data_IF_553152443819
#
_entry.id   IF_553152443819
#
_cell.length_a   1.000
_cell.length_b   1.000
_cell.length_c   1.000
_cell.angle_alpha   90.00
_cell.angle_beta   90.00
_cell.angle_gamma   90.00
#
_symmetry.space_group_name_H-M   'P 1'
#
loop_
_entity.id
_entity.type
_entity.pdbx_description
1 polymer ?
#
# COMPACT_ATOMS: atom_id res chain seq x y z
N UNK A 1 -8.42 31.59 -18.21
CA UNK A 1 -8.44 30.00 -17.55
C UNK A 1 -7.27 28.77 -18.47
N UNK A 2 -6.90 29.63 -19.81
CA UNK A 2 -5.56 29.40 -20.37
C UNK A 2 -4.64 28.46 -19.53
N UNK A 3 -4.00 29.43 -18.64
CA UNK A 3 -2.62 29.80 -18.11
C UNK A 3 -2.23 28.17 -17.51
N UNK A 4 -3.12 27.90 -16.43
CA UNK A 4 -3.22 27.21 -15.55
C UNK A 4 -2.98 25.60 -16.11
N UNK A 5 -3.29 25.16 -17.43
CA UNK A 5 -3.27 24.19 -18.06
C UNK A 5 -1.96 23.85 -18.66
N UNK A 6 -1.61 25.10 -19.23
CA UNK A 6 0.10 25.38 -19.83
C UNK A 6 1.13 24.54 -18.93
N UNK A 7 0.96 25.34 -17.99
CA UNK A 7 1.65 24.80 -16.64
C UNK A 7 2.47 23.15 -16.47
N UNK A 8 1.20 22.70 -16.88
CA UNK A 8 1.33 21.39 -17.00
C UNK A 8 1.80 20.32 -18.10
N UNK A 9 2.13 21.12 -18.84
CA UNK A 9 2.00 20.66 -20.70
C UNK A 9 3.71 19.80 -20.19
N UNK A 10 4.45 20.59 -19.94
CA UNK A 10 5.50 19.79 -19.89
C UNK A 10 6.01 18.84 -18.95
N UNK A 11 5.11 18.69 -17.75
CA UNK A 11 4.49 17.39 -17.17
C UNK A 11 4.15 16.23 -18.14
N UNK A 12 3.01 16.94 -18.74
CA UNK A 12 2.60 15.38 -19.89
C UNK A 12 3.28 15.04 -20.82
N UNK A 13 3.85 16.36 -21.46
CA UNK A 13 5.04 15.41 -22.28
C UNK A 13 5.97 15.04 -21.94
N UNK A 14 6.41 15.03 -20.58
CA UNK A 14 7.72 14.31 -20.09
C UNK A 14 7.26 12.57 -19.71
N UNK A 15 5.61 12.72 -19.43
CA UNK A 15 5.09 11.16 -18.99
C UNK A 15 4.80 10.84 -20.30
N UNK A 16 4.23 11.03 -21.34
CA UNK A 16 4.02 10.80 -22.88
C UNK A 16 5.59 10.22 -22.91
N UNK A 17 6.73 10.74 -22.98
CA UNK A 17 7.89 10.86 -23.54
C UNK A 17 8.35 9.02 -22.52
N UNK A 18 8.52 9.17 -21.33
CA UNK A 18 8.91 8.53 -20.37
C UNK A 18 8.17 7.26 -20.02
N UNK A 19 7.00 6.95 -20.25
CA UNK A 19 6.30 5.97 -19.82
C UNK A 19 5.53 5.60 -21.23
N UNK A 20 4.16 6.36 -21.89
CA UNK A 20 3.63 6.13 -22.94
C UNK A 20 4.02 5.39 -24.30
N UNK A 21 4.94 6.55 -24.61
CA UNK A 21 5.41 6.22 -25.68
C UNK A 21 6.49 4.63 -25.43
N UNK A 22 7.12 4.22 -25.00
CA UNK A 22 7.80 3.08 -24.50
C UNK A 22 7.25 1.84 -24.45
N UNK A 23 5.85 1.88 -23.61
CA UNK A 23 4.92 1.26 -23.26
C UNK A 23 4.26 0.97 -24.45
N UNK A 24 3.82 1.91 -25.08
CA UNK A 24 2.78 1.79 -26.71
C UNK A 24 4.01 0.57 -27.95
N UNK A 25 5.53 1.12 -27.93
CA UNK A 25 6.27 0.32 -28.81
C UNK A 25 6.65 -0.97 -28.39
N UNK A 26 7.12 -0.91 -27.26
CA UNK A 26 7.42 -2.20 -26.29
C UNK A 26 6.07 -3.21 -26.63
N UNK A 27 4.94 -2.83 -26.67
CA UNK A 27 3.29 -3.55 -26.87
C UNK A 27 3.38 -3.90 -28.28
N UNK A 28 3.48 -3.09 -29.10
CA UNK A 28 3.59 -3.94 -30.60
C UNK A 28 4.78 -4.20 -30.94
N UNK A 29 6.22 -4.27 -30.20
CA UNK A 29 7.08 -5.30 -30.72
C UNK A 29 6.78 -6.83 -30.28
N UNK A 30 6.04 -6.60 -28.84
CA UNK A 30 5.40 -7.86 -28.34
C UNK A 30 4.30 -8.62 -29.56
N UNK A 31 3.88 -7.94 -29.76
CA UNK A 31 2.48 -7.88 -30.25
C UNK A 31 2.63 -8.83 -31.95
N UNK A 32 3.27 -8.48 -32.32
CA UNK A 32 3.88 -8.49 -33.85
C UNK A 32 4.54 -9.41 -33.89
N UNK A 33 5.94 -10.40 -32.54
CA UNK A 33 6.53 -10.96 -32.70
C UNK A 33 5.56 -12.42 -32.35
N UNK A 34 4.41 -11.89 -31.74
CA UNK A 34 3.45 -13.11 -31.24
C UNK A 34 2.63 -13.62 -31.87
N UNK A 35 2.35 -12.59 -33.40
CA UNK A 35 1.64 -13.36 -34.48
C UNK A 35 2.25 -14.27 -35.40
N UNK A 36 1.25 -14.79 -35.75
CA UNK A 36 1.67 -15.91 -36.70
C UNK A 36 2.17 -17.16 -36.10
N UNK A 37 2.06 -17.23 -34.45
CA UNK A 37 2.25 -18.85 -33.74
C UNK A 37 0.69 -19.30 -33.77
N UNK A 38 0.42 -20.35 -34.19
CA UNK A 38 -0.85 -20.90 -34.42
C UNK A 38 -1.63 -20.93 -32.54
N UNK A 39 -0.71 -21.38 -32.01
CA UNK A 39 -1.27 -21.34 -30.66
C UNK A 39 -1.50 -20.11 -29.76
N UNK A 40 -0.85 -19.11 -30.04
CA UNK A 40 -0.43 -17.88 -29.86
C UNK A 40 -1.95 -17.22 -30.43
N UNK A 41 -2.63 -17.25 -31.69
CA UNK A 41 -3.22 -16.66 -32.20
C UNK A 41 -5.10 -17.48 -31.49
N UNK A 42 -5.27 -18.56 -31.72
CA UNK A 42 -5.90 -19.71 -30.78
C UNK A 42 -6.45 -19.22 -29.38
N UNK A 43 -5.28 -19.14 -28.42
CA UNK A 43 -5.51 -17.98 -27.21
C UNK A 43 -6.21 -16.75 -27.12
N UNK A 44 -5.36 -15.95 -28.36
CA UNK A 44 -5.40 -14.42 -28.30
C UNK A 44 -4.21 -13.56 -28.19
N UNK A 45 -3.56 -13.06 -29.48
CA UNK A 45 -2.02 -12.70 -29.09
C UNK A 45 -2.18 -11.32 -28.73
N UNK A 46 -3.17 -10.48 -27.90
CA UNK A 46 -3.43 -9.25 -28.01
C UNK A 46 -3.19 -9.70 -26.33
N UNK A 47 -4.48 -10.57 -26.10
CA UNK A 47 -3.63 -10.89 -24.34
C UNK A 47 -2.84 -11.65 -23.83
N UNK A 48 -1.80 -12.54 -25.08
CA UNK A 48 -1.13 -12.90 -24.20
C UNK A 48 0.02 -11.86 -24.31
N UNK A 49 0.01 -10.34 -25.57
CA UNK A 49 1.12 -9.71 -25.29
C UNK A 49 0.94 -8.91 -24.32
N UNK A 50 -0.64 -8.79 -23.56
CA UNK A 50 -0.51 -7.71 -22.39
C UNK A 50 0.28 -8.31 -21.21
N UNK A 51 0.02 -9.58 -21.12
CA UNK A 51 0.46 -10.72 -20.22
C UNK A 51 2.24 -10.83 -20.51
N UNK A 52 2.38 -10.58 -21.52
CA UNK A 52 4.24 -10.45 -21.06
C UNK A 52 4.77 -9.40 -21.13
N UNK A 53 4.50 -8.02 -21.61
CA UNK A 53 4.50 -6.83 -21.03
C UNK A 53 4.41 -6.11 -19.70
N UNK A 54 3.42 -7.26 -19.41
CA UNK A 54 2.82 -6.81 -17.63
C UNK A 54 3.52 -7.60 -16.72
N UNK A 55 4.59 -8.82 -17.39
CA UNK A 55 5.56 -8.95 -16.35
C UNK A 55 6.90 -8.70 -16.74
N UNK A 56 6.71 -8.15 -17.61
CA UNK A 56 8.25 -7.11 -17.84
C UNK A 56 8.18 -5.82 -17.31
N UNK A 57 6.99 -4.95 -17.10
CA UNK A 57 7.18 -3.95 -16.65
C UNK A 57 7.13 -4.30 -14.57
N UNK A 58 6.71 -5.62 -14.37
CA UNK A 58 6.50 -5.74 -12.86
C UNK A 58 8.25 -6.25 -12.83
N UNK A 59 9.52 -6.91 -13.74
CA UNK A 59 10.27 -7.32 -13.01
C UNK A 59 11.52 -5.84 -13.27
N UNK A 60 11.16 -5.17 -14.17
CA UNK A 60 11.75 -3.31 -14.17
C UNK A 60 11.62 -3.26 -12.84
N UNK A 61 10.30 -3.32 -12.18
CA UNK A 61 9.78 -2.64 -11.07
C UNK A 61 10.31 -3.75 -9.61
N UNK A 62 10.54 -4.49 -10.00
CA UNK A 62 10.69 -5.37 -9.24
C UNK A 62 11.48 -4.70 -8.10
N UNK A 63 13.12 -4.27 -8.44
CA UNK A 63 14.04 -4.11 -7.45
C UNK A 63 13.63 -2.51 -6.40
N UNK A 64 12.60 -1.43 -7.27
CA UNK A 64 12.05 -0.80 -6.33
C UNK A 64 11.14 -1.20 -5.27
N UNK A 65 10.11 -2.15 -5.60
CA UNK A 65 9.27 -2.67 -5.15
C UNK A 65 9.77 -3.75 -3.93
N UNK A 66 10.96 -3.91 -4.26
CA UNK A 66 11.23 -4.93 -3.36
C UNK A 66 11.98 -3.87 -2.27
N UNK A 67 12.56 -2.75 -2.35
CA UNK A 67 13.21 -1.98 -1.37
C UNK A 67 12.11 -1.05 -0.64
N UNK A 68 11.03 -0.98 -1.19
CA UNK A 68 9.71 -0.51 -0.67
C UNK A 68 9.34 -1.71 0.47
N UNK A 69 9.05 -2.59 0.54
CA UNK A 69 8.76 -3.52 0.98
C UNK A 69 9.51 -3.97 2.55
N UNK A 70 11.08 -4.26 2.22
CA UNK A 70 11.54 -4.65 3.23
C UNK A 70 12.02 -3.54 3.90
N UNK A 71 11.98 -1.90 3.68
CA UNK A 71 12.27 -0.67 4.21
C UNK A 71 10.85 -0.34 5.23
N UNK A 72 9.95 -0.61 4.11
CA UNK A 72 8.25 -0.67 5.08
C UNK A 72 8.40 -1.55 6.37
N UNK A 73 8.37 -2.75 5.76
CA UNK A 73 8.56 -3.63 6.56
C UNK A 73 9.31 -3.43 8.20
N UNK A 74 10.82 -2.90 8.05
CA UNK A 74 11.73 -2.92 9.09
C UNK A 74 11.07 -1.89 10.15
N UNK A 75 10.56 -0.60 9.29
CA UNK A 75 10.25 0.30 10.04
C UNK A 75 9.05 0.06 11.02
N UNK A 76 8.21 -0.71 10.40
CA UNK A 76 7.25 -0.98 10.90
C UNK A 76 7.45 -2.16 12.46
N UNK A 77 8.46 -2.72 12.49
CA UNK A 77 9.38 -3.84 13.46
C UNK A 77 10.04 -2.82 14.43
N UNK A 78 10.40 -1.82 14.00
CA UNK A 78 11.03 -1.04 14.26
C UNK A 78 10.57 -0.64 15.50
N UNK A 79 9.21 0.10 14.93
CA UNK A 79 7.90 1.43 16.00
C UNK A 79 7.26 -0.02 16.85
N UNK A 80 6.85 -1.33 16.60
CA UNK A 80 6.46 -2.25 17.58
C UNK A 80 7.55 -2.36 18.57
N UNK A 81 9.08 -2.21 18.52
CA UNK A 81 9.88 -2.51 19.79
C UNK A 81 9.63 -0.99 20.41
N UNK A 82 8.85 -0.07 20.05
CA UNK A 82 9.06 1.28 20.83
C UNK A 82 7.75 1.00 21.55
N UNK A 83 6.84 0.28 21.34
CA UNK A 83 5.33 0.10 21.48
C UNK A 83 5.18 0.16 23.10
N UNK A 84 5.78 -0.45 24.10
CA UNK A 84 5.89 -0.39 25.34
C UNK A 84 6.41 0.87 26.21
N UNK A 85 7.42 1.54 25.08
CA UNK A 85 7.52 2.74 26.13
C UNK A 85 6.88 3.84 25.51
N UNK A 86 6.15 3.68 24.88
CA UNK A 86 5.01 4.50 23.81
C UNK A 86 3.77 4.88 25.06
N UNK A 87 4.02 3.27 25.49
CA UNK A 87 2.08 2.74 26.38
C UNK A 87 2.78 4.02 27.73
N UNK A 88 4.05 3.52 28.05
CA UNK A 88 4.07 4.60 29.63
C UNK A 88 4.63 6.31 29.55
N UNK A 89 4.65 7.02 28.09
CA UNK A 89 4.85 7.99 28.07
C UNK A 89 3.39 8.46 28.10
N UNK A 90 1.93 7.84 27.80
CA UNK A 90 0.60 7.84 27.51
C UNK A 90 0.24 7.79 28.79
N UNK A 91 0.85 6.90 29.71
CA UNK A 91 0.13 6.76 30.73
C UNK A 91 0.31 7.93 31.81
N UNK A 92 1.94 8.35 31.18
CA UNK A 92 2.69 9.83 32.15
C UNK A 92 1.47 11.16 31.80
N UNK A 93 1.35 11.19 30.69
CA UNK A 93 0.77 11.94 29.83
C UNK A 93 -0.63 12.08 29.49
N UNK A 94 -1.48 11.24 30.36
CA UNK A 94 -2.49 11.11 29.79
C UNK A 94 -4.10 12.16 29.45
N UNK A 95 -3.62 12.95 29.94
CA UNK A 95 -4.03 14.13 30.11
C UNK A 95 -3.62 15.36 28.81
N UNK A 96 -3.09 14.95 28.40
CA UNK A 96 -1.73 16.23 27.47
C UNK A 96 -1.65 15.63 25.99
N UNK A 97 -2.66 15.49 25.61
CA UNK A 97 -1.76 15.41 23.62
C UNK A 97 -0.83 15.47 22.88
N UNK A 98 -1.27 16.65 22.97
CA UNK A 98 -0.02 17.19 22.29
C UNK A 98 1.68 16.92 23.50
N UNK A 99 1.57 16.90 24.18
CA UNK A 99 2.58 16.36 25.30
C UNK A 99 3.08 15.00 24.31
N UNK A 100 1.94 14.14 24.52
CA UNK A 100 2.07 12.66 24.09
C UNK A 100 2.66 12.26 22.69
N UNK A 101 2.19 13.36 21.92
CA UNK A 101 2.64 13.56 21.16
C UNK A 101 4.37 14.13 20.46
N UNK A 102 4.54 15.15 21.06
CA UNK A 102 5.89 15.41 21.34
C UNK A 102 7.05 14.60 21.83
N UNK A 103 6.88 14.00 23.03
CA UNK A 103 7.56 13.11 23.58
C UNK A 103 7.27 11.60 22.77
N UNK A 104 6.17 11.21 21.91
CA UNK A 104 6.92 9.76 21.08
C UNK A 104 7.43 10.06 20.12
N UNK A 105 7.36 11.77 19.78
CA UNK A 105 8.31 12.13 18.45
C UNK A 105 9.45 11.91 18.94
N UNK A 106 10.42 12.55 20.12
CA UNK A 106 11.43 12.34 20.87
C UNK A 106 11.87 11.04 20.52
N UNK A 107 10.84 10.14 21.43
CA UNK A 107 11.24 8.97 21.55
C UNK A 107 11.99 8.52 19.95
N UNK A 108 11.24 8.66 18.62
CA UNK A 108 11.22 7.89 17.65
C UNK A 108 12.51 8.47 16.84
N UNK A 109 12.93 9.67 17.27
CA UNK A 109 14.25 10.39 16.86
C UNK A 109 15.26 9.78 17.62
N UNK A 110 15.61 9.65 18.65
CA UNK A 110 16.00 8.82 19.49
C UNK A 110 17.01 7.40 19.23
N UNK A 111 15.74 6.85 19.01
CA UNK A 111 15.85 5.72 18.22
C UNK A 111 16.08 5.41 17.02
N UNK A 112 16.59 6.36 16.10
CA UNK A 112 16.65 6.47 14.53
C UNK A 112 15.43 6.24 13.79
N UNK A 113 14.17 6.02 14.45
CA UNK A 113 12.85 5.88 13.70
C UNK A 113 12.60 6.56 12.83
N UNK A 114 12.07 6.82 12.05
CA UNK A 114 11.72 7.86 10.90
C UNK A 114 10.02 7.19 11.54
N UNK A 115 9.48 8.46 11.74
CA UNK A 115 7.84 8.35 11.45
C UNK A 115 6.91 8.33 10.48
N UNK A 116 7.80 9.24 9.65
CA UNK A 116 7.37 9.47 8.05
C UNK A 116 7.60 7.99 7.13
N UNK A 117 8.19 7.40 7.56
CA UNK A 117 8.59 5.62 7.17
C UNK A 117 7.22 4.81 6.48
N UNK A 118 5.78 5.80 7.51
CA UNK A 118 4.41 5.02 7.49
C UNK A 118 4.22 5.16 6.09
N UNK A 119 4.69 6.70 5.62
CA UNK A 119 4.58 7.16 4.09
C UNK A 119 4.69 6.17 3.18
N UNK A 120 6.07 5.97 3.37
CA UNK A 120 6.55 4.99 2.32
C UNK A 120 5.89 3.88 1.67
N UNK A 121 4.75 3.24 2.66
CA UNK A 121 3.73 2.30 2.45
C UNK A 121 2.81 2.95 1.49
N UNK A 122 2.40 3.94 1.02
CA UNK A 122 1.78 4.62 -0.43
C UNK A 122 2.30 5.11 -1.61
N UNK A 123 3.94 4.72 -1.45
CA UNK A 123 5.00 4.79 -2.58
C UNK A 123 4.18 4.13 -3.91
N UNK A 124 4.22 2.74 -3.60
CA UNK A 124 3.56 2.20 -4.73
C UNK A 124 2.52 3.01 -5.81
N UNK A 125 1.85 3.38 -4.95
CA UNK A 125 0.59 4.10 -5.27
C UNK A 125 0.74 4.79 -6.40
N UNK A 126 1.81 6.13 -5.46
CA UNK A 126 2.53 6.97 -6.76
C UNK A 126 3.07 6.30 -8.11
N UNK A 127 3.53 5.76 -7.78
CA UNK A 127 4.66 5.40 -9.03
C UNK A 127 3.13 4.54 -10.25
N UNK A 128 2.39 3.61 -9.15
CA UNK A 128 1.40 2.94 -9.92
C UNK A 128 0.34 3.61 -10.67
N UNK A 129 -0.04 4.76 -10.15
CA UNK A 129 -0.88 5.97 -11.09
C UNK A 129 -0.22 6.03 -12.32
N UNK A 130 0.84 6.69 -12.76
CA UNK A 130 1.05 7.37 -13.78
C UNK A 130 1.10 6.01 -14.94
N UNK A 131 1.91 4.86 -14.42
CA UNK A 131 1.81 3.43 -15.38
C UNK A 131 0.75 3.04 -15.95
N UNK A 132 0.01 2.65 -14.77
CA UNK A 132 -1.64 2.53 -15.04
C UNK A 132 -2.68 3.52 -15.92
N UNK A 133 -2.33 5.06 -15.60
CA UNK A 133 -2.77 5.67 -16.65
C UNK A 133 -2.44 5.87 -18.46
N UNK A 134 -1.21 5.21 -18.18
CA UNK A 134 -0.29 4.93 -19.53
C UNK A 134 -1.04 3.88 -20.38
N UNK A 135 -1.09 2.57 -19.46
CA UNK A 135 -1.28 1.21 -20.08
C UNK A 135 -3.02 2.02 -20.51
N UNK A 136 -4.14 2.45 -19.47
CA UNK A 136 -4.95 2.46 -20.34
C UNK A 136 -4.87 3.02 -21.41
N UNK A 137 -4.24 3.88 -21.89
CA UNK A 137 -4.36 5.01 -23.59
C UNK A 137 -4.03 4.21 -24.15
N UNK A 138 -2.36 3.28 -24.38
CA UNK A 138 -1.73 2.44 -24.41
C UNK A 138 -2.77 1.07 -24.94
N UNK A 139 -3.54 0.52 -24.35
CA UNK A 139 -3.87 -0.76 -24.31
C UNK A 139 -5.18 0.02 -25.74
N UNK A 140 -6.44 0.96 -25.06
CA UNK A 140 -7.35 1.63 -26.02
C UNK A 140 -6.73 1.67 -27.17
N UNK A 141 -5.99 2.65 -27.73
CA UNK A 141 -5.20 3.51 -28.49
C UNK A 141 -5.11 2.63 -29.59
N UNK A 142 -4.01 1.19 -28.88
CA UNK A 142 -3.15 0.53 -29.90
C UNK A 142 -4.56 -0.66 -30.46
N UNK A 143 -5.49 -1.21 -29.69
CA UNK A 143 -6.76 -1.88 -30.09
C UNK A 143 -7.68 -1.11 -31.29
N UNK A 144 -7.85 -0.12 -31.15
CA UNK A 144 -8.50 0.67 -32.18
C UNK A 144 -7.42 0.94 -33.50
N UNK A 145 -6.10 1.42 -33.32
CA UNK A 145 -5.59 1.95 -34.75
C UNK A 145 -5.19 0.97 -35.04
N UNK A 146 -5.14 -0.61 -34.76
CA UNK A 146 -4.37 -1.01 -35.46
C UNK A 146 -5.61 -2.05 -35.60
N UNK A 147 -7.20 -2.35 -35.78
CA UNK A 147 -8.00 -3.06 -36.19
C UNK A 147 -7.88 -4.78 -35.60
N UNK A 148 -7.27 -4.63 -34.23
CA UNK A 148 -6.62 -6.19 -34.27
C UNK A 148 -7.92 -6.63 -33.26
N UNK A 149 -7.94 -8.13 -33.67
CA UNK A 149 -8.69 -8.95 -32.89
C UNK A 149 -8.54 -8.95 -31.25
N UNK A 150 -9.20 -8.28 -30.63
CA UNK A 150 -8.59 -8.06 -29.13
C UNK A 150 -9.06 -9.62 -28.40
N UNK A 151 -9.81 -10.49 -28.74
CA UNK A 151 -10.20 -11.50 -27.78
C UNK A 151 -8.77 -11.90 -27.15
N UNK A 152 -9.18 -13.16 -26.05
CA UNK A 152 -8.56 -13.73 -25.43
C UNK A 152 -9.15 -14.75 -24.51
N UNK A 153 -8.83 -16.20 -24.65
CA UNK A 153 -9.28 -16.81 -24.49
C UNK A 153 -10.92 -17.02 -24.76
N UNK A 154 -11.89 -16.93 -23.32
CA UNK A 154 -13.22 -16.64 -23.52
C UNK A 154 -13.59 -15.26 -23.54
N UNK A 155 -12.84 -14.55 -23.45
CA UNK A 155 -13.34 -13.01 -23.18
C UNK A 155 -13.64 -12.34 -24.78
N UNK A 156 -14.18 -12.06 -25.42
CA UNK A 156 -14.50 -11.91 -26.99
C UNK A 156 -13.53 -10.25 -27.30
N UNK A 157 -13.34 -9.42 -26.31
CA UNK A 157 -13.04 -8.28 -26.50
C UNK A 157 -12.33 -7.91 -25.20
N UNK A 158 -10.93 -7.64 -25.23
CA UNK A 158 -10.48 -7.01 -24.07
C UNK A 158 -10.35 -5.29 -23.69
N UNK A 159 -10.63 -4.83 -24.96
CA UNK A 159 -10.82 -3.21 -25.38
C UNK A 159 -12.17 -2.91 -24.41
N UNK A 160 -12.96 -3.70 -24.49
CA UNK A 160 -14.17 -3.53 -24.36
C UNK A 160 -14.62 -3.27 -22.51
N UNK A 161 -15.34 -2.44 -21.85
CA UNK A 161 -15.48 -2.17 -20.66
C UNK A 161 -16.26 -3.33 -20.23
N UNK A 162 -16.05 -4.02 -19.03
CA UNK A 162 -17.43 -5.33 -18.64
C UNK A 162 -19.04 -4.46 -18.40
N UNK A 163 -18.97 -3.44 -17.75
CA UNK A 163 -19.96 -2.80 -17.63
C UNK A 163 -21.16 -2.34 -18.98
N UNK A 164 -20.16 -2.67 -20.43
CA UNK A 164 -20.98 -2.53 -21.25
C UNK A 164 -21.99 -3.62 -21.79
N UNK A 165 -21.26 -4.52 -21.34
CA UNK A 165 -21.78 -5.82 -21.77
C UNK A 165 -22.66 -6.70 -20.35
N UNK A 166 -24.13 -6.51 -20.32
CA UNK A 166 -25.03 -6.81 -19.13
C UNK A 166 -25.33 -8.28 -19.39
N UNK A 167 -25.63 -9.59 -18.57
CA UNK A 167 -26.09 -10.20 -18.73
C UNK A 167 -27.73 -10.40 -19.28
N UNK A 168 -28.41 -9.13 -18.44
CA UNK A 168 -29.93 -8.72 -18.69
C UNK A 168 -30.08 -7.19 -19.28
N UNK A 169 -30.96 -6.84 -20.27
CA UNK A 169 -31.01 -5.91 -20.26
C UNK A 169 -31.79 -4.97 -18.92
N UNK A 170 -31.12 -4.31 -18.69
CA UNK A 170 -31.34 -3.71 -17.07
C UNK A 170 -30.77 -3.93 -16.00
N UNK A 171 -30.21 -4.85 -16.13
CA UNK A 171 -29.50 -5.24 -14.91
C UNK A 171 -27.96 -4.71 -15.26
N UNK A 172 -26.89 -4.02 -14.10
CA UNK A 172 -26.01 -3.54 -13.95
C UNK A 172 -24.31 -4.88 -13.77
N UNK A 173 -25.27 -6.43 -13.69
CA UNK A 173 -24.07 -7.24 -14.13
C UNK A 173 -23.51 -7.46 -15.66
N UNK A 174 -22.51 -7.86 -15.72
CA UNK A 174 -21.77 -8.21 -16.52
C UNK A 174 -21.54 -9.71 -17.10
N UNK A 175 -21.88 -9.43 -18.15
CA UNK A 175 -21.79 -11.24 -18.84
C UNK A 175 -20.43 -11.59 -18.04
N UNK A 176 -20.92 -13.38 -17.64
CA UNK A 176 -19.55 -13.96 -17.12
C UNK A 176 -18.62 -14.02 -17.43
N UNK A 177 -17.73 -13.69 -19.22
CA UNK A 177 -16.53 -13.79 -19.51
C UNK A 177 -16.23 -12.57 -18.95
N UNK A 178 -17.41 -11.19 -19.10
CA UNK A 178 -16.12 -10.04 -19.02
C UNK A 178 -15.87 -9.65 -17.24
N UNK A 179 -16.98 -10.78 -16.63
CA UNK A 179 -16.86 -10.80 -14.55
C UNK A 179 -15.27 -11.20 -14.45
N UNK A 180 -14.46 -12.01 -15.03
CA UNK A 180 -13.67 -13.06 -14.75
C UNK A 180 -12.39 -11.90 -14.45
N UNK A 181 -12.21 -11.00 -15.01
CA UNK A 181 -10.88 -10.39 -14.74
C UNK A 181 -11.29 -9.67 -13.46
N UNK A 182 -12.18 -9.19 -13.75
CA UNK A 182 -12.51 -8.01 -12.16
C UNK A 182 -12.49 -9.27 -10.84
N UNK A 183 -13.28 -10.03 -11.05
CA UNK A 183 -13.03 -10.52 -9.33
C UNK A 183 -11.94 -11.59 -9.56
N UNK A 184 -11.25 -12.14 -10.53
CA UNK A 184 -9.71 -11.72 -9.96
C UNK A 184 -8.67 -11.56 -10.05
N UNK A 185 -8.59 -9.93 -10.01
CA UNK A 185 -8.22 -8.98 -9.56
C UNK A 185 -8.49 -8.62 -8.70
N UNK A 186 -9.59 -8.70 -7.70
CA UNK A 186 -10.20 -8.42 -6.59
C UNK A 186 -9.82 -9.87 -5.64
N UNK A 187 -9.52 -10.69 -5.98
CA UNK A 187 -9.19 -12.00 -5.06
C UNK A 187 -7.48 -11.76 -5.14
N UNK A 188 -6.73 -11.26 -5.71
CA UNK A 188 -5.65 -11.11 -5.26
C UNK A 188 -4.67 -9.87 -5.09
N UNK A 189 -5.93 -9.32 -5.30
CA UNK A 189 -5.63 -7.62 -4.36
C UNK A 189 -5.87 -8.60 -2.81
N UNK A 190 -7.11 -9.08 -2.60
CA UNK A 190 -7.26 -9.27 -1.38
C UNK A 190 -6.21 -10.64 -1.17
N UNK A 191 -5.53 -11.18 -1.31
CA UNK A 191 -4.41 -12.00 -1.16
C UNK A 191 -3.45 -11.47 -0.84
N UNK A 192 -3.25 -10.47 -1.98
CA UNK A 192 -1.67 -9.48 -1.33
C UNK A 192 -1.71 -8.87 -0.26
N UNK A 193 -2.91 -8.47 0.04
CA UNK A 193 -3.29 -7.39 1.02
C UNK A 193 -3.33 -8.44 2.42
N UNK A 194 -3.81 -8.96 2.49
CA UNK A 194 -3.53 -10.21 3.72
C UNK A 194 -1.84 -10.17 4.27
N UNK A 195 -1.31 -10.75 3.10
CA UNK A 195 0.15 -11.26 2.69
C UNK A 195 1.15 -9.61 3.58
N UNK A 196 0.60 -8.59 3.28
CA UNK A 196 1.06 -7.67 3.69
C UNK A 196 0.89 -7.28 5.94
N UNK A 197 -0.51 -7.72 6.05
CA UNK A 197 -1.08 -7.45 6.96
C UNK A 197 -0.05 -7.75 8.34
N UNK A 198 0.28 -7.19 8.68
CA UNK A 198 1.16 -7.32 10.43
C UNK A 198 -0.44 -7.78 11.45
N UNK A 199 0.62 -8.86 12.38
CA UNK A 199 -0.63 -9.32 13.90
C UNK A 199 -0.71 -7.55 14.48
N UNK A 200 -2.04 -8.03 15.01
CA UNK A 200 -2.23 -6.95 15.86
C UNK A 200 -1.28 -6.18 16.99
N UNK A 201 -0.69 -5.25 17.77
CA UNK A 201 -0.28 -5.22 18.51
C UNK A 201 -1.03 -4.64 20.15
N UNK A 202 -1.12 -5.82 20.95
CA UNK A 202 -1.92 -4.95 22.06
C UNK A 202 -1.80 -4.16 22.88
N UNK A 203 -0.27 -3.65 22.85
CA UNK A 203 0.29 -2.92 23.50
C UNK A 203 0.04 -1.68 22.69
N UNK A 204 -0.51 -1.59 21.35
CA UNK A 204 -0.66 -0.44 20.80
C UNK A 204 -1.37 0.98 20.74
N UNK A 205 -0.79 1.99 20.62
CA UNK A 205 -1.20 3.15 21.31
C UNK A 205 -2.65 3.36 20.48
N UNK A 206 -3.26 4.31 20.52
CA UNK A 206 -4.50 4.99 20.50
C UNK A 206 -4.25 5.40 18.78
N UNK A 207 -3.72 5.88 18.59
CA UNK A 207 -2.93 6.37 17.18
C UNK A 207 -2.74 4.94 16.01
N UNK A 208 -1.74 3.98 16.60
CA UNK A 208 -1.61 2.75 16.73
C UNK A 208 -2.84 2.31 16.12
N UNK A 209 -4.12 2.22 17.22
CA UNK A 209 -4.96 1.24 16.92
C UNK A 209 -5.65 1.82 15.73
N UNK A 210 -5.83 3.14 15.40
CA UNK A 210 -6.79 3.60 14.78
C UNK A 210 -5.81 3.31 13.25
N UNK A 211 -4.52 3.46 13.26
CA UNK A 211 -3.57 3.39 11.90
C UNK A 211 -3.89 1.47 11.72
N UNK A 212 -4.33 0.81 12.48
CA UNK A 212 -4.65 -0.77 12.86
C UNK A 212 -5.88 -0.75 11.82
N UNK A 213 -6.79 -0.52 12.56
CA UNK A 213 -8.09 -0.05 12.04
C UNK A 213 -8.23 0.34 11.07
N UNK A 214 -7.71 1.02 10.35
CA UNK A 214 -7.53 1.57 8.89
C UNK A 214 -6.97 0.71 7.96
N UNK A 215 -6.12 0.46 8.19
CA UNK A 215 -5.18 -1.17 7.97
C UNK A 215 -5.56 -2.25 7.36
N UNK A 216 -6.73 -2.44 8.77
CA UNK A 216 -7.48 -3.75 8.42
C UNK A 216 -8.36 -3.71 7.18
N UNK A 217 -9.74 -2.17 7.66
CA UNK A 217 -10.41 -1.54 6.41
C UNK A 217 -10.02 -1.81 5.22
N UNK A 218 -8.94 -1.36 5.44
CA UNK A 218 -8.68 -1.12 4.08
C UNK A 218 -8.00 -2.78 3.00
N UNK A 219 -7.66 -3.15 3.91
CA UNK A 219 -7.94 -5.23 3.42
C UNK A 219 -9.10 -5.51 2.62
N UNK A 220 -9.67 -4.90 3.43
CA UNK A 220 -11.00 -5.57 2.75
C UNK A 220 -11.75 -4.32 1.65
N UNK A 221 -11.51 -2.97 1.62
CA UNK A 221 -11.83 -1.79 1.14
C UNK A 221 -11.25 -1.84 -0.21
N UNK A 222 -9.73 -2.27 -0.09
CA UNK A 222 -9.19 -2.00 -1.24
C UNK A 222 -9.12 -3.42 -2.75
N UNK A 223 -9.88 -4.21 -2.35
CA UNK A 223 -10.17 -5.17 -3.56
C UNK A 223 -11.51 -5.15 -3.90
N UNK A 224 -12.36 -4.16 -2.85
CA UNK A 224 -13.62 -4.23 -3.41
C UNK A 224 -13.54 -2.45 -4.51
N UNK A 225 -13.08 -1.99 -3.95
CA UNK A 225 -12.22 -0.95 -4.99
C UNK A 225 -12.04 -1.42 -6.32
N UNK A 226 -10.87 -2.33 -5.91
CA UNK A 226 -9.91 -2.12 -7.40
C UNK A 226 -11.23 -3.15 -8.34
N UNK A 227 -11.90 -4.39 -7.89
CA UNK A 227 -13.29 -5.13 -8.57
C UNK A 227 -14.06 -4.08 -8.93
N UNK A 228 -14.70 -2.97 -8.55
CA UNK A 228 -15.44 -2.00 -8.84
C UNK A 228 -14.64 -1.57 -10.23
N UNK A 229 -13.72 -0.65 -10.19
CA UNK A 229 -12.79 0.01 -11.17
C UNK A 229 -12.49 -0.65 -11.93
N UNK A 230 -12.17 -2.04 -11.98
CA UNK A 230 -11.82 -2.83 -12.93
C UNK A 230 -13.08 -3.19 -14.11
N UNK A 231 -14.44 -2.82 -13.71
CA UNK A 231 -15.40 -3.15 -14.21
C UNK A 231 -15.94 -1.75 -15.08
N UNK A 232 -14.80 -1.08 -14.95
CA UNK A 232 -15.66 -0.03 -15.46
C UNK A 232 -14.51 0.61 -16.42
N UNK A 233 -13.22 0.05 -16.95
CA UNK A 233 -11.97 -0.01 -17.52
C UNK A 233 -12.04 -0.94 -18.53
N UNK A 234 -11.04 -1.32 -19.56
CA UNK A 234 -11.11 -2.19 -20.96
C UNK A 234 -10.59 -3.68 -19.60
N UNK A 235 -11.50 -4.39 -20.48
CA UNK A 235 -11.26 -5.84 -19.64
C UNK A 235 -9.83 -6.30 -19.43
N UNK A 236 -8.94 -6.11 -21.14
CA UNK A 236 -7.39 -5.81 -20.72
C UNK A 236 -6.84 -5.25 -19.49
N UNK A 237 -7.18 -4.02 -19.04
CA UNK A 237 -6.48 -2.95 -17.78
C UNK A 237 -6.71 -4.35 -16.56
N UNK A 238 -7.70 -5.04 -16.86
CA UNK A 238 -8.30 -6.14 -15.37
C UNK A 238 -7.39 -7.67 -15.72
N UNK A 239 -6.74 -7.94 -16.95
CA UNK A 239 -6.38 -8.95 -17.22
C UNK A 239 -4.81 -8.39 -16.30
N UNK A 240 -4.18 -7.24 -16.85
CA UNK A 240 -2.97 -6.72 -16.36
C UNK A 240 -2.88 -6.51 -14.86
N UNK A 241 -3.81 -5.93 -14.28
CA UNK A 241 -3.82 -5.95 -13.06
C UNK A 241 -3.91 -7.37 -12.43
N UNK A 242 -4.47 -8.39 -12.70
CA UNK A 242 -4.51 -9.83 -12.17
C UNK A 242 -3.22 -10.52 -11.97
N UNK A 243 -2.85 -10.27 -13.06
CA UNK A 243 -1.33 -10.54 -13.89
C UNK A 243 0.17 -10.11 -12.74
N UNK A 244 -0.56 -8.86 -12.59
CA UNK A 244 0.65 -7.98 -12.04
C UNK A 244 0.33 -8.11 -10.07
N UNK A 245 -0.56 -8.54 -9.61
CA UNK A 245 -0.87 -9.45 -8.55
C UNK A 245 -0.32 -10.57 -8.33
N UNK A 246 -0.19 -11.48 -9.30
CA UNK A 246 0.44 -12.79 -9.48
C UNK A 246 1.56 -12.44 -9.10
N UNK A 247 2.20 -12.24 -9.65
CA UNK A 247 4.01 -11.71 -10.31
C UNK A 247 4.15 -10.91 -8.45
N UNK A 248 3.76 -10.03 -7.79
CA UNK A 248 3.85 -9.29 -6.98
C UNK A 248 3.91 -10.37 -5.65
N UNK A 249 2.67 -11.24 -5.70
CA UNK A 249 2.29 -12.23 -5.05
C UNK A 249 3.19 -13.22 -4.52
N UNK A 250 4.01 -13.98 -6.03
CA UNK A 250 5.25 -14.25 -5.74
C UNK A 250 6.55 -13.80 -5.33
N UNK A 251 6.58 -12.83 -5.72
CA UNK A 251 7.54 -11.56 -5.08
C UNK A 251 7.56 -11.73 -3.94
N UNK A 252 6.59 -11.17 -2.93
CA UNK A 252 6.07 -10.91 -1.46
C UNK A 252 6.08 -12.28 -1.03
N UNK A 253 6.21 -13.33 -1.30
CA UNK A 253 6.03 -14.93 -0.58
C UNK A 253 7.32 -14.98 -0.26
N UNK A 254 8.74 -14.53 -1.14
CA UNK A 254 10.09 -14.68 -1.02
C UNK A 254 10.68 -13.63 0.38
N UNK A 255 10.15 -12.44 0.44
CA UNK A 255 10.36 -11.40 1.27
C UNK A 255 9.44 -11.31 1.91
N UNK A 256 8.16 -11.23 2.69
CA UNK A 256 7.19 -11.09 3.72
C UNK A 256 7.11 -12.63 4.29
N UNK A 257 6.98 -13.52 3.23
CA UNK A 257 6.21 -15.19 2.95
C UNK A 257 4.76 -14.67 3.18
N UNK A 258 4.14 -15.66 3.31
CA UNK A 258 2.13 -15.69 3.04
C UNK A 258 1.58 -15.01 4.18
N UNK A 259 1.99 -14.41 5.28
CA UNK A 259 1.64 -13.75 6.37
C UNK A 259 0.44 -14.07 7.02
N UNK A 260 -0.84 -13.48 6.86
CA UNK A 260 -1.69 -13.97 7.39
C UNK A 260 -2.65 -14.77 6.56
N UNK A 261 -2.36 -15.36 5.08
CA UNK A 261 -3.08 -15.66 4.55
C UNK A 261 -3.02 -17.68 4.89
N UNK A 262 -1.65 -18.25 5.09
CA UNK A 262 -1.57 -19.48 5.97
C UNK A 262 -2.18 -19.19 7.51
N UNK A 263 -2.76 -20.53 7.89
CA UNK A 263 -3.33 -20.80 8.86
C UNK A 263 -1.63 -21.00 9.60
N UNK A 264 -1.36 -20.94 11.23
CA UNK A 264 -0.38 -20.66 11.65
C UNK A 264 0.60 -22.25 11.56
N UNK A 265 -0.45 -23.34 11.65
CA UNK A 265 0.12 -24.97 11.37
C UNK A 265 1.14 -25.04 9.92
N UNK A 266 0.62 -24.50 9.10
CA UNK A 266 1.21 -24.52 7.89
C UNK A 266 2.29 -23.49 7.53
N UNK A 267 2.66 -22.27 8.74
CA UNK A 267 4.00 -21.57 9.09
C UNK A 267 4.57 -22.00 9.22
N UNK A 268 4.70 -23.60 9.73
CA UNK A 268 5.92 -24.52 10.20
C UNK A 268 6.62 -24.99 9.05
N UNK A 269 5.62 -25.36 8.08
CA UNK A 269 6.35 -26.39 7.18
C UNK A 269 6.87 -25.47 5.83
N UNK A 270 6.67 -24.31 5.66
CA UNK A 270 7.21 -23.27 4.73
C UNK A 270 8.59 -22.76 5.52
N UNK A 271 8.75 -22.49 6.13
CA UNK A 271 9.62 -21.78 7.00
C UNK A 271 10.67 -22.32 7.49
N UNK A 272 10.64 -24.16 7.76
CA UNK A 272 11.78 -25.54 7.44
C UNK A 272 12.77 -25.04 6.47
N UNK A 273 11.78 -24.45 5.07
CA UNK A 273 12.59 -24.05 4.15
C UNK A 273 13.63 -23.35 3.95
N UNK A 274 13.66 -22.22 4.76
CA UNK A 274 14.41 -20.42 4.46
C UNK A 274 14.66 -20.87 5.86
N UNK A 275 16.62 -20.89 6.51
CA UNK A 275 16.93 -20.28 7.01
C UNK A 275 16.41 -19.48 8.42
N UNK A 276 15.53 -19.09 8.47
CA UNK A 276 15.28 -17.76 9.58
C UNK A 276 14.69 -18.89 10.90
N UNK A 277 16.02 -19.13 11.71
CA UNK A 277 16.21 -19.39 13.19
C UNK A 277 15.14 -18.48 13.29
N UNK A 278 14.31 -18.36 14.35
CA UNK A 278 13.23 -18.00 15.71
C UNK A 278 14.79 -17.29 16.08
N UNK A 279 14.51 -15.30 16.41
CA UNK A 279 15.50 -14.90 17.07
C UNK A 279 15.09 -15.89 18.70
N UNK A 280 16.61 -16.01 19.76
CA UNK A 280 16.72 -16.76 20.42
C UNK A 280 15.65 -15.74 21.70
N UNK A 281 14.51 -16.46 22.26
CA UNK A 281 13.90 -16.23 23.49
C UNK A 281 14.80 -15.27 24.19
N UNK A 282 15.55 -14.60 24.23
CA UNK A 282 16.67 -13.84 25.52
C UNK A 282 14.97 -13.47 26.36
N UNK A 283 15.29 -13.39 27.17
CA UNK A 283 14.19 -13.21 28.41
C UNK A 283 14.63 -11.81 28.35
N UNK A 284 14.10 -10.13 27.63
CA UNK A 284 14.39 -9.11 28.02
C UNK A 284 14.78 -8.91 29.75
N UNK A 285 16.37 -9.10 29.71
CA UNK A 285 17.15 -8.65 30.61
C UNK A 285 16.89 -6.71 30.94
N UNK A 286 15.92 -6.38 31.64
CA UNK A 286 16.00 -4.77 32.05
C UNK A 286 17.28 -4.46 32.39
N UNK A 287 18.74 -4.29 31.94
CA UNK A 287 19.78 -3.83 32.37
C UNK A 287 19.74 -2.73 32.66
N UNK A 288 20.71 -1.86 33.62
CA UNK A 288 20.22 -1.37 34.74
C UNK A 288 20.00 0.07 33.98
N UNK A 289 18.92 0.47 34.72
CA UNK A 289 18.31 1.62 34.39
C UNK A 289 19.02 2.83 34.38
N UNK A 290 19.52 3.42 33.20
CA UNK A 290 20.43 4.80 33.38
C UNK A 290 19.07 5.66 33.91
N UNK A 291 19.41 5.84 35.15
CA UNK A 291 18.33 7.16 35.76
C UNK A 291 18.38 8.49 34.84
N UNK A 292 17.00 8.27 34.11
CA UNK A 292 17.09 9.79 33.90
C UNK A 292 17.67 10.89 35.03
N UNK A 293 18.55 11.10 34.63
CA UNK A 293 18.85 12.28 35.43
C UNK A 293 18.13 14.19 34.81
N UNK A 294 17.04 14.38 35.76
CA UNK A 294 15.97 15.48 35.25
C UNK A 294 17.23 16.53 35.18
N UNK A 295 18.30 16.75 34.37
CA UNK A 295 18.96 18.30 34.50
C UNK A 295 18.74 19.51 35.05
N UNK A 296 19.52 20.38 35.47
CA UNK A 296 19.51 21.16 36.75
C UNK A 296 18.60 22.01 36.67
N UNK A 297 16.97 22.13 37.47
CA UNK A 297 15.91 23.11 37.30
C UNK A 297 16.66 24.78 37.48
N UNK A 298 16.68 25.53 35.94
CA UNK A 298 16.80 26.76 35.73
C UNK A 298 16.35 27.48 37.48
N UNK A 299 16.76 28.01 37.76
CA UNK A 299 16.57 29.08 38.95
C UNK A 299 15.14 29.92 38.78
N UNK A 300 13.84 29.93 39.22
CA UNK A 300 13.06 31.02 39.14
C UNK A 300 13.60 32.21 40.49
N UNK A 301 13.48 33.16 40.00
CA UNK A 301 14.20 34.00 41.33
C UNK A 301 13.19 34.16 42.37
N UNK A 302 13.78 34.44 43.64
CA UNK A 302 12.84 34.06 44.26
C UNK A 302 12.72 35.83 44.80
N UNK A 303 11.14 35.58 44.81
CA UNK A 303 10.71 37.22 44.81
C UNK A 303 10.77 37.12 46.42
N UNK A 304 11.06 37.80 47.61
CA UNK A 304 10.31 38.09 49.14
C UNK A 304 9.40 38.70 49.52
N UNK A 305 9.37 38.46 50.65
CA UNK A 305 7.78 38.05 51.30
C UNK A 305 7.19 39.49 51.26
N UNK A 306 5.99 39.84 50.34
CA UNK A 306 4.93 41.56 50.76
C UNK A 306 4.81 41.05 51.65
N UNK A 307 4.74 41.62 52.68
CA UNK A 307 3.00 41.73 53.62
C UNK A 307 2.05 42.39 52.94
N UNK A 308 0.93 41.85 52.49
CA UNK A 308 -0.40 42.53 52.40
C UNK A 308 -1.22 41.58 53.18
N UNK A 309 -2.13 42.74 53.29
CA UNK A 309 -3.35 42.62 54.96
C UNK A 309 -4.53 41.73 54.24
N UNK A 310 -4.84 40.83 55.31
CA UNK A 310 -5.95 39.33 55.25
C UNK A 310 -7.58 40.23 55.07
N UNK A 311 -8.02 39.84 53.92
CA UNK A 311 -9.19 40.19 53.94
C UNK A 311 -10.09 39.64 54.80
N UNK A 312 -11.06 40.48 55.39
CA UNK A 312 -12.08 39.97 56.47
C UNK A 312 -13.31 39.24 56.22
N UNK A 313 -13.07 38.30 56.79
CA UNK A 313 -14.78 37.19 56.25
C UNK A 313 -16.12 38.14 56.86
N UNK A 314 -17.03 38.38 55.80
CA UNK A 314 -18.40 38.87 55.65
C UNK A 314 -19.35 38.09 57.19
N UNK A 315 -19.82 38.72 58.01
CA UNK A 315 -21.18 38.62 59.31
C UNK A 315 -22.24 37.66 58.34
N UNK A 316 -22.51 36.78 58.86
CA UNK A 316 -23.90 36.20 58.58
C UNK A 316 -24.78 37.28 59.52
N UNK A 317 -26.10 38.11 58.76
CA UNK A 317 -26.98 38.34 59.45
C UNK A 317 -28.02 37.33 59.31
N UNK A 318 -28.89 37.27 60.50
CA UNK A 318 -30.37 36.78 60.41
C UNK A 318 -31.26 36.88 59.33
#
# INVERSE_FOLDING_TARGET
>A
MGNFFDAFLPVVRLWELAIKHPLAWLLLNIYTHLQGLPVIETIGSYGVAIIVLTIIIRLLLAPLQQFQLVTSRKSMVEQRKLAPQIAEIRKKYKNDREKVNTETMKLYQEHGVNPLSGMIGCLPLVVQIPILTALYYVLTDFARSHHIAAHFLFVPNLNENPNHHPIFAGLPIPSPEYLIFPLLAALTTLIQSRMLQMPANPAASEQELQAQQMQRTMVWLSPLMIGYFALSVPAGLGLYWFIGNCVSIIQQSFVVGWGSVLPARFKRTVAGGSGAKDPPKKGYDPGPKKGYDPGPKKNEPKNGPGNGPKPKKPKRKR
#
